data_IF_336066197838
#
_entry.id   IF_336066197838
#
_cell.length_a   1.000
_cell.length_b   1.000
_cell.length_c   1.000
_cell.angle_alpha   90.00
_cell.angle_beta   90.00
_cell.angle_gamma   90.00
#
_symmetry.space_group_name_H-M   'P 1'
#
loop_
_entity.id
_entity.type
_entity.pdbx_description
1 polymer ?
#
# COMPACT_ATOMS: atom_id res chain seq x y z
N UNK A 1 4.42 -1.17 -3.84
CA UNK A 1 4.48 -1.21 -5.31
C UNK A 1 3.99 0.10 -6.05
N UNK A 2 4.47 0.74 -6.73
CA UNK A 2 4.21 1.95 -7.84
C UNK A 2 3.29 1.38 -9.02
N UNK A 3 2.33 2.51 -9.65
CA UNK A 3 2.26 2.28 -10.47
C UNK A 3 2.62 1.48 -12.09
N UNK A 4 3.52 1.82 -11.99
CA UNK A 4 4.45 1.41 -13.46
C UNK A 4 5.03 -0.60 -12.87
N UNK A 5 5.75 -0.25 -12.07
CA UNK A 5 5.53 -2.02 -11.22
C UNK A 5 4.28 -2.81 -11.27
N UNK A 6 3.46 -2.37 -10.75
CA UNK A 6 2.11 -2.97 -10.68
C UNK A 6 1.65 -3.43 -12.21
N UNK A 7 1.63 -2.34 -13.43
CA UNK A 7 1.43 -2.77 -14.74
C UNK A 7 2.02 -3.35 -15.73
N UNK A 8 3.52 -3.08 -15.18
CA UNK A 8 4.29 -4.13 -15.66
C UNK A 8 4.12 -5.71 -15.60
N UNK A 9 3.81 -6.24 -14.19
CA UNK A 9 3.52 -7.66 -14.13
C UNK A 9 1.91 -7.23 -14.41
N UNK A 10 0.80 -6.75 -14.29
CA UNK A 10 -0.05 -7.51 -14.88
C UNK A 10 -0.88 -7.58 -15.83
N UNK A 11 -0.17 -5.95 -16.55
CA UNK A 11 -0.22 -6.11 -18.29
C UNK A 11 0.34 -6.72 -18.96
N UNK A 12 1.70 -7.33 -18.56
CA UNK A 12 2.74 -7.91 -19.33
C UNK A 12 2.31 -8.32 -20.43
N UNK A 13 1.51 -9.23 -20.71
CA UNK A 13 1.26 -9.80 -21.92
C UNK A 13 0.58 -8.79 -23.00
N UNK A 14 -0.18 -8.17 -22.74
CA UNK A 14 -1.09 -7.67 -23.16
C UNK A 14 -0.06 -6.36 -24.12
N UNK A 15 1.18 -5.55 -23.26
CA UNK A 15 1.85 -4.94 -23.32
C UNK A 15 3.17 -5.03 -24.60
N UNK A 16 2.80 -6.44 -24.17
CA UNK A 16 4.40 -7.24 -25.32
C UNK A 16 3.51 -7.66 -26.67
N UNK A 17 2.14 -7.95 -26.89
CA UNK A 17 0.90 -7.72 -27.92
C UNK A 17 0.58 -6.76 -28.79
N UNK A 18 1.21 -5.50 -27.95
CA UNK A 18 0.56 -4.41 -28.89
C UNK A 18 1.29 -3.59 -29.60
N UNK A 19 0.86 -3.27 -30.69
CA UNK A 19 1.39 -2.35 -32.03
C UNK A 19 2.13 -1.40 -31.24
N UNK A 20 1.82 -0.61 -30.19
CA UNK A 20 2.29 0.35 -29.71
C UNK A 20 2.50 -0.22 -28.10
N UNK A 21 3.13 -0.38 -27.73
CA UNK A 21 3.93 -1.02 -26.32
C UNK A 21 3.88 0.58 -25.50
N UNK A 22 4.43 1.49 -25.66
CA UNK A 22 4.69 2.11 -24.75
C UNK A 22 3.63 3.14 -24.84
N UNK A 23 3.05 3.25 -25.76
CA UNK A 23 1.66 4.11 -25.41
C UNK A 23 0.30 3.44 -24.52
N UNK A 24 0.47 1.66 -24.72
CA UNK A 24 -0.10 1.68 -24.35
C UNK A 24 -0.10 0.97 -22.19
N UNK A 25 0.92 1.39 -22.00
CA UNK A 25 2.01 1.09 -20.92
C UNK A 25 1.55 2.36 -20.71
N UNK A 26 2.00 3.67 -20.98
CA UNK A 26 1.35 5.04 -20.18
C UNK A 26 -0.27 5.37 -19.80
N UNK A 27 -0.72 4.82 -21.21
CA UNK A 27 -1.93 4.90 -20.23
C UNK A 27 -2.71 3.80 -19.80
N UNK A 28 -2.26 2.54 -19.38
CA UNK A 28 -2.44 2.09 -17.94
C UNK A 28 -1.79 2.36 -17.22
N UNK A 29 -0.64 2.94 -17.04
CA UNK A 29 -0.17 3.58 -15.90
C UNK A 29 -0.92 4.71 -15.46
N UNK A 30 -1.43 5.33 -16.24
CA UNK A 30 -2.13 6.65 -15.66
C UNK A 30 -3.91 5.91 -15.24
N UNK A 31 -4.14 5.05 -16.08
CA UNK A 31 -5.23 4.49 -15.12
C UNK A 31 -5.31 3.85 -14.67
N UNK A 32 -4.32 3.59 -13.97
CA UNK A 32 -4.03 2.91 -12.82
C UNK A 32 -4.12 3.90 -11.35
N UNK A 33 -3.33 4.90 -11.48
CA UNK A 33 -2.65 6.15 -10.88
C UNK A 33 -4.28 6.74 -10.07
N UNK A 34 -5.66 6.75 -11.40
CA UNK A 34 -6.33 7.26 -11.31
C UNK A 34 -7.21 6.70 -10.31
N UNK A 35 -7.21 5.33 -10.56
CA UNK A 35 -8.07 4.23 -9.98
C UNK A 35 -7.77 4.20 -8.30
N UNK A 36 -6.43 3.74 -8.31
CA UNK A 36 -5.79 3.76 -7.18
C UNK A 36 -4.50 4.18 -5.86
N UNK A 37 -4.08 5.12 -6.61
CA UNK A 37 -3.31 5.98 -6.31
C UNK A 37 -3.78 7.17 -5.26
N UNK A 38 -4.48 6.74 -4.22
CA UNK A 38 -4.96 8.10 -3.38
C UNK A 38 -5.22 7.24 -2.18
N UNK A 39 -5.09 8.18 -0.67
CA UNK A 39 -5.33 7.51 0.12
C UNK A 39 -7.20 6.48 0.58
N UNK A 40 -8.09 7.47 -0.11
CA UNK A 40 -9.12 7.07 0.08
C UNK A 40 -9.78 5.72 -0.29
N UNK A 41 -9.18 5.30 -1.23
CA UNK A 41 -9.20 3.75 -2.22
C UNK A 41 -9.00 2.38 -1.08
N UNK A 42 -8.09 3.30 -0.20
CA UNK A 42 -7.48 2.19 1.11
C UNK A 42 -8.01 1.91 1.91
N UNK A 43 -8.69 4.02 2.53
CA UNK A 43 -9.75 4.28 3.29
C UNK A 43 -10.57 3.33 3.22
N UNK A 44 -11.53 3.48 2.32
CA UNK A 44 -12.55 2.68 1.84
C UNK A 44 -12.65 1.11 2.40
N UNK A 45 -11.59 0.41 2.17
CA UNK A 45 -11.19 -0.64 1.96
C UNK A 45 -11.49 -1.29 3.92
N UNK A 46 -10.45 -0.64 4.70
CA UNK A 46 -10.79 -0.21 5.69
C UNK A 46 -8.97 -1.00 6.39
N UNK A 47 -8.11 -0.65 5.21
CA UNK A 47 -6.93 -1.05 5.03
C UNK A 47 -5.95 0.11 6.20
N UNK A 48 -6.68 0.89 6.28
CA UNK A 48 -5.31 2.63 7.34
C UNK A 48 -7.11 2.87 7.76
N UNK A 49 -6.77 3.96 9.05
CA UNK A 49 -7.50 4.31 10.05
C UNK A 49 -8.23 5.95 9.82
N UNK A 50 -6.91 6.29 8.78
CA UNK A 50 -7.14 7.89 9.04
C UNK A 50 -6.75 8.44 7.52
N UNK A 51 -6.90 9.49 7.22
CA UNK A 51 -6.18 10.59 6.36
C UNK A 51 -5.95 11.90 6.86
N UNK A 52 -4.73 11.61 7.10
CA UNK A 52 -4.37 13.15 7.57
C UNK A 52 -3.46 14.02 6.75
N UNK A 53 -3.58 15.33 7.44
CA UNK A 53 -2.31 16.07 6.72
C UNK A 53 -1.09 15.69 7.01
N UNK A 54 -0.13 16.00 6.66
CA UNK A 54 1.48 15.86 7.15
C UNK A 54 1.46 16.61 8.26
N UNK A 55 1.14 17.73 8.47
CA UNK A 55 1.01 18.77 9.27
C UNK A 55 1.08 17.77 10.80
N UNK A 56 -0.18 16.98 10.91
CA UNK A 56 -1.19 16.21 11.46
C UNK A 56 -0.41 14.90 12.44
N UNK A 57 0.90 14.81 11.34
CA UNK A 57 1.83 13.33 11.98
C UNK A 57 2.29 13.05 13.25
N UNK A 58 2.98 14.27 13.57
CA UNK A 58 3.23 14.26 15.34
C UNK A 58 2.32 14.40 16.02
N UNK A 59 1.51 15.17 16.70
CA UNK A 59 0.42 14.67 17.07
C UNK A 59 -0.57 13.98 17.45
N UNK A 60 -0.74 13.12 16.36
CA UNK A 60 -1.64 11.76 15.87
C UNK A 60 -0.88 10.44 16.57
N UNK A 61 0.78 10.12 16.42
CA UNK A 61 1.53 9.73 16.94
C UNK A 61 1.31 9.95 18.38
N UNK A 62 1.31 10.56 19.07
CA UNK A 62 1.84 11.16 20.40
C UNK A 62 0.58 10.38 20.93
N UNK A 63 -0.77 10.71 20.65
CA UNK A 63 -1.64 10.22 21.03
C UNK A 63 -1.90 8.86 20.53
N UNK A 64 -1.62 8.10 19.56
CA UNK A 64 -1.71 7.17 19.71
C UNK A 64 -0.81 6.12 20.61
N UNK A 65 0.55 6.90 20.93
CA UNK A 65 1.39 6.44 21.75
C UNK A 65 0.54 6.28 23.39
N UNK A 66 0.29 7.73 23.50
CA UNK A 66 -0.64 7.47 24.97
C UNK A 66 -1.90 6.71 25.35
N UNK A 67 -2.69 6.14 24.40
CA UNK A 67 -3.50 5.39 24.04
C UNK A 67 -2.91 4.18 24.33
N UNK A 68 -1.54 3.34 23.74
CA UNK A 68 -1.27 2.56 23.60
C UNK A 68 -0.49 2.22 25.12
N UNK A 69 -0.29 3.62 25.88
CA UNK A 69 0.56 3.25 27.14
C UNK A 69 0.52 1.72 27.52
N UNK A 70 -0.37 1.73 28.09
CA UNK A 70 -1.03 0.57 29.12
C UNK A 70 -0.96 -0.93 28.50
N UNK A 71 -1.19 -0.69 27.09
CA UNK A 71 -1.08 -2.12 26.18
C UNK A 71 -0.14 -3.27 26.96
N UNK A 72 -0.37 -4.13 27.14
CA UNK A 72 0.67 -5.40 27.49
C UNK A 72 -0.29 -6.65 26.71
N UNK A 73 0.93 -7.23 25.78
CA UNK A 73 0.66 -7.93 25.08
C UNK A 73 1.79 -9.27 24.98
N UNK A 74 1.58 -10.92 25.61
CA UNK A 74 1.99 -11.68 25.94
C UNK A 74 1.83 -12.92 24.80
N UNK A 75 3.32 -12.52 24.29
CA UNK A 75 3.15 -13.66 22.60
C UNK A 75 3.52 -15.23 23.86
N UNK A 76 2.65 -16.29 22.94
CA UNK A 76 2.82 -17.41 23.29
C UNK A 76 4.44 -17.64 22.99
N UNK A 77 5.32 -18.14 23.75
CA UNK A 77 6.88 -18.54 23.74
C UNK A 77 6.79 -19.46 22.84
N UNK A 78 7.64 -19.26 21.63
CA UNK A 78 8.54 -19.78 20.15
C UNK A 78 9.43 -20.41 20.57
N UNK A 79 9.52 -22.17 20.62
CA UNK A 79 10.29 -22.78 20.99
C UNK A 79 11.10 -22.85 19.21
N UNK A 80 11.01 -22.75 18.24
CA UNK A 80 11.70 -22.16 16.85
C UNK A 80 10.94 -21.18 15.75
N UNK A 81 12.05 -20.64 15.80
CA UNK A 81 11.63 -19.33 14.49
C UNK A 81 11.59 -20.36 13.17
N UNK A 82 9.78 -19.83 12.55
CA UNK A 82 9.98 -20.45 11.21
C UNK A 82 10.89 -19.48 10.47
N UNK A 83 12.11 -20.39 9.92
CA UNK A 83 13.55 -19.88 8.73
C UNK A 83 12.07 -19.06 7.38
N UNK A 84 12.61 -17.99 7.14
CA UNK A 84 12.38 -17.34 5.64
C UNK A 84 12.97 -18.10 4.92
N UNK A 85 12.36 -18.77 3.89
CA UNK A 85 12.93 -19.07 2.73
C UNK A 85 12.54 -18.02 1.43
#
# INVERSE_FOLDING_TARGET
>A
MGAEGAVNIVHRSDIAASPQPEALRTRLIQEYEDQFMNPYVAAGYGLIDDVIDPSETRPKIIRALEMLENKRETLPHKKHGSIPL
#
